data_IF_179912852977
#
_entry.id   IF_179912852977
#
_cell.length_a   1.000
_cell.length_b   1.000
_cell.length_c   1.000
_cell.angle_alpha   90.00
_cell.angle_beta   90.00
_cell.angle_gamma   90.00
#
_symmetry.space_group_name_H-M   'P 1'
#
loop_
_entity.id
_entity.type
_entity.pdbx_description
1 polymer ?
#
# COMPACT_ATOMS: atom_id res chain seq x y z
N UNK A 1 17.26 -20.39 4.63
CA UNK A 1 17.11 -19.71 3.23
C UNK A 1 18.59 -19.16 2.55
N UNK A 2 18.61 -19.22 1.37
CA UNK A 2 19.72 -19.09 0.81
C UNK A 2 18.97 -17.76 0.04
N UNK A 3 20.07 -16.79 -0.12
CA UNK A 3 19.71 -16.33 -1.16
C UNK A 3 20.44 -16.15 -2.50
N UNK A 4 19.43 -15.85 -3.33
CA UNK A 4 20.41 -16.66 -4.96
C UNK A 4 20.40 -15.11 -5.61
N UNK A 5 20.64 -14.88 -6.34
CA UNK A 5 21.01 -13.25 -6.80
C UNK A 5 21.03 -13.82 -8.74
N UNK A 6 20.01 -13.38 -9.32
CA UNK A 6 19.98 -13.23 -10.87
C UNK A 6 20.09 -12.16 -11.61
N UNK A 7 21.29 -12.11 -12.63
CA UNK A 7 21.47 -11.05 -13.35
C UNK A 7 20.50 -10.80 -14.50
N UNK A 8 19.81 -11.78 -15.14
CA UNK A 8 19.26 -12.45 -15.80
C UNK A 8 18.13 -13.26 -15.55
N UNK A 9 16.90 -12.93 -16.04
CA UNK A 9 15.49 -14.13 -15.50
C UNK A 9 15.99 -15.05 -16.36
N UNK A 10 16.87 -15.20 -17.59
CA UNK A 10 17.19 -16.69 -18.34
C UNK A 10 17.50 -17.31 -17.41
N UNK A 11 18.72 -17.27 -16.35
CA UNK A 11 19.33 -17.95 -15.78
C UNK A 11 18.85 -18.02 -14.43
N UNK A 12 17.40 -17.98 -14.60
CA UNK A 12 16.68 -19.30 -13.61
C UNK A 12 16.27 -20.30 -13.94
N UNK A 13 16.61 -21.12 -13.43
CA UNK A 13 16.55 -22.59 -13.13
C UNK A 13 15.63 -22.96 -12.43
N UNK A 14 14.82 -23.98 -13.28
CA UNK A 14 13.62 -24.85 -12.45
C UNK A 14 14.11 -25.15 -11.45
N UNK A 15 15.48 -25.49 -11.00
CA UNK A 15 15.43 -26.49 -9.55
C UNK A 15 15.74 -25.37 -8.42
N UNK A 16 16.00 -24.45 -9.13
CA UNK A 16 16.61 -23.53 -7.66
C UNK A 16 15.10 -22.23 -7.56
N UNK A 17 13.91 -22.40 -8.44
CA UNK A 17 12.57 -21.71 -8.42
C UNK A 17 12.01 -23.10 -6.82
N UNK A 18 12.32 -24.40 -7.53
CA UNK A 18 11.77 -25.07 -6.51
C UNK A 18 11.67 -24.80 -5.14
N UNK A 19 13.13 -24.62 -4.24
CA UNK A 19 13.16 -24.23 -3.19
C UNK A 19 12.98 -22.86 -2.23
N UNK A 20 12.45 -22.00 -3.67
CA UNK A 20 12.38 -20.68 -3.35
C UNK A 20 10.97 -20.41 -3.02
N UNK A 21 10.66 -19.69 -1.79
CA UNK A 21 9.18 -19.09 -1.32
C UNK A 21 9.00 -17.53 -2.36
N UNK A 22 9.95 -17.12 -2.47
CA UNK A 22 9.95 -15.34 -2.76
C UNK A 22 10.83 -14.71 -3.71
N UNK A 23 10.81 -14.43 -4.80
CA UNK A 23 11.28 -13.54 -5.95
C UNK A 23 11.45 -12.58 -6.10
N UNK A 24 12.76 -11.39 -6.36
CA UNK A 24 12.90 -10.12 -5.88
C UNK A 24 12.81 -10.04 -7.45
N UNK A 25 12.65 -9.38 -8.44
CA UNK A 25 13.48 -8.76 -9.55
C UNK A 25 13.23 -7.36 -9.73
N UNK A 26 14.12 -6.82 -10.60
CA UNK A 26 13.88 -5.30 -11.11
C UNK A 26 13.57 -5.32 -12.48
N UNK A 27 12.86 -4.72 -12.57
CA UNK A 27 12.30 -4.73 -14.41
C UNK A 27 13.34 -3.18 -14.95
N UNK A 28 13.30 -3.13 -16.37
CA UNK A 28 14.28 -2.25 -16.97
C UNK A 28 13.07 -1.20 -17.61
N UNK A 29 13.55 0.07 -17.73
CA UNK A 29 13.16 1.26 -17.94
C UNK A 29 12.37 1.68 -19.56
N UNK A 30 13.09 0.34 -19.72
CA UNK A 30 13.26 0.45 -21.64
C UNK A 30 11.92 -0.25 -21.91
N UNK A 31 10.83 0.58 -22.54
CA UNK A 31 9.31 -0.16 -23.02
C UNK A 31 9.76 -1.31 -23.75
N UNK A 32 10.67 -1.55 -24.96
CA UNK A 32 10.92 -2.73 -25.91
C UNK A 32 11.75 -3.97 -25.00
N UNK A 33 12.85 -3.79 -23.84
CA UNK A 33 12.81 -4.54 -23.00
C UNK A 33 12.08 -5.27 -22.24
N UNK A 34 11.16 -3.98 -21.92
CA UNK A 34 10.06 -4.73 -20.73
C UNK A 34 9.03 -5.84 -21.09
N UNK A 35 8.58 -5.47 -22.59
CA UNK A 35 7.80 -6.71 -22.79
C UNK A 35 8.27 -7.83 -23.18
N UNK A 36 9.55 -7.84 -23.62
CA UNK A 36 10.38 -9.52 -23.73
C UNK A 36 10.44 -9.98 -22.61
N UNK A 37 10.99 -9.08 -21.45
CA UNK A 37 10.94 -9.84 -19.73
C UNK A 37 10.09 -10.64 -19.37
N UNK A 38 8.51 -9.30 -19.39
CA UNK A 38 7.68 -9.89 -19.07
C UNK A 38 6.94 -10.90 -19.59
N UNK A 39 7.38 -11.14 -20.83
CA UNK A 39 6.69 -12.28 -21.39
C UNK A 39 7.25 -13.64 -20.59
N UNK A 40 9.12 -13.70 -20.13
CA UNK A 40 9.79 -14.66 -19.57
C UNK A 40 8.89 -14.61 -18.09
N UNK A 41 8.86 -13.55 -17.62
CA UNK A 41 8.34 -14.10 -16.21
C UNK A 41 6.76 -14.32 -16.09
N UNK A 42 5.95 -14.31 -17.09
CA UNK A 42 4.86 -14.69 -16.93
C UNK A 42 4.65 -16.28 -17.41
N UNK A 43 5.45 -16.57 -18.19
CA UNK A 43 5.95 -17.96 -18.22
C UNK A 43 6.14 -19.00 -16.87
N UNK A 44 7.17 -17.66 -15.87
CA UNK A 44 7.49 -18.46 -15.06
C UNK A 44 6.30 -18.45 -13.80
N UNK A 45 5.86 -16.86 -13.79
CA UNK A 45 4.89 -17.10 -12.67
C UNK A 45 3.97 -17.95 -13.13
N UNK A 46 3.40 -18.52 -14.25
CA UNK A 46 2.10 -19.37 -14.57
C UNK A 46 2.88 -20.77 -14.05
N UNK A 47 4.33 -21.37 -14.38
CA UNK A 47 4.77 -22.43 -13.91
C UNK A 47 5.02 -22.32 -12.51
N UNK A 48 5.30 -22.18 -12.08
CA UNK A 48 5.80 -21.73 -10.39
C UNK A 48 5.00 -20.37 -9.46
N UNK A 49 3.79 -21.52 -8.63
CA UNK A 49 2.94 -20.42 -8.55
C UNK A 49 3.12 -20.29 -7.09
N UNK A 50 3.54 -21.53 -6.68
CA UNK A 50 3.96 -21.58 -4.89
C UNK A 50 5.23 -20.54 -4.61
N UNK A 51 5.56 -19.51 -5.58
CA UNK A 51 6.78 -18.68 -5.70
C UNK A 51 5.92 -17.49 -5.56
N UNK A 52 6.13 -16.47 -4.92
CA UNK A 52 5.47 -14.84 -4.19
C UNK A 52 6.30 -14.32 -5.10
N UNK A 53 5.87 -13.50 -6.19
CA UNK A 53 7.12 -12.48 -7.24
C UNK A 53 7.02 -11.57 -6.84
N UNK A 54 8.05 -10.56 -6.21
CA UNK A 54 7.82 -8.97 -6.10
C UNK A 54 8.55 -8.54 -7.62
N UNK A 55 8.15 -7.45 -7.96
CA UNK A 55 9.16 -6.72 -9.29
C UNK A 55 9.30 -5.19 -8.58
N UNK A 56 10.15 -4.61 -8.70
CA UNK A 56 10.86 -3.04 -8.45
C UNK A 56 10.56 -2.84 -9.85
N UNK A 57 9.83 -1.52 -10.44
CA UNK A 57 8.89 -1.06 -11.61
C UNK A 57 9.26 0.59 -11.59
N UNK A 58 10.04 0.42 -12.55
CA UNK A 58 10.15 2.61 -13.02
C UNK A 58 8.94 2.59 -13.09
N UNK A 59 8.44 3.81 -12.43
CA UNK A 59 7.35 4.55 -12.52
C UNK A 59 7.00 4.48 -13.97
N UNK A 60 7.46 4.89 -15.24
CA UNK A 60 7.86 5.03 -16.26
C UNK A 60 7.05 3.91 -16.84
N UNK A 61 6.86 2.59 -16.67
CA UNK A 61 6.50 1.31 -16.82
C UNK A 61 5.27 0.55 -16.25
N UNK A 62 5.54 1.52 -15.35
CA UNK A 62 4.39 0.66 -13.89
C UNK A 62 3.33 0.19 -14.53
N UNK A 63 2.66 1.04 -15.72
CA UNK A 63 1.26 0.70 -16.35
C UNK A 63 1.38 -0.49 -16.75
N UNK A 64 1.82 -0.45 -17.77
CA UNK A 64 2.52 -1.84 -18.60
C UNK A 64 2.68 -3.10 -17.75
N UNK A 65 3.52 -2.74 -16.79
CA UNK A 65 3.94 -4.20 -15.87
C UNK A 65 2.99 -4.38 -15.12
N UNK A 66 1.69 -3.81 -14.54
CA UNK A 66 0.35 -3.84 -14.38
C UNK A 66 -0.64 -5.06 -15.22
N UNK A 67 -0.58 -4.50 -16.15
CA UNK A 67 -1.23 -5.14 -17.45
C UNK A 67 -0.32 -6.82 -17.26
N UNK A 68 0.63 -6.79 -17.55
CA UNK A 68 1.47 -7.81 -17.83
C UNK A 68 1.46 -9.01 -16.72
N UNK A 69 1.73 -8.53 -15.99
CA UNK A 69 1.97 -9.23 -14.62
C UNK A 69 1.49 -9.20 -13.50
N UNK A 70 0.37 -8.47 -13.35
CA UNK A 70 0.04 -8.07 -11.85
C UNK A 70 -1.23 -9.47 -12.03
N UNK A 71 -0.95 -10.36 -11.11
CA UNK A 71 -1.30 -11.55 -10.53
C UNK A 71 -1.60 -11.94 -9.11
N UNK A 72 -2.23 -12.96 -8.71
CA UNK A 72 -2.55 -12.88 -7.12
C UNK A 72 -0.81 -13.44 -6.96
N UNK A 73 -0.13 -14.25 -6.96
CA UNK A 73 0.94 -14.75 -6.95
C UNK A 73 2.18 -13.34 -6.93
N UNK A 74 1.79 -12.30 -7.47
CA UNK A 74 2.69 -10.85 -7.84
C UNK A 74 2.86 -9.85 -6.95
N UNK A 75 3.92 -9.06 -6.78
CA UNK A 75 3.48 -7.87 -5.80
C UNK A 75 4.14 -6.65 -6.65
N UNK A 76 3.65 -5.65 -7.18
CA UNK A 76 4.16 -4.44 -8.23
C UNK A 76 4.46 -3.20 -7.37
N UNK A 77 6.13 -3.19 -7.15
CA UNK A 77 6.45 -1.70 -6.14
C UNK A 77 7.24 -1.22 -7.04
N UNK A 78 7.48 0.36 -6.72
CA UNK A 78 8.08 1.25 -7.66
C UNK A 78 9.53 0.94 -7.52
N UNK A 79 10.65 1.33 -8.00
CA UNK A 79 11.99 1.52 -7.69
C UNK A 79 12.32 2.25 -6.93
N UNK A 80 11.32 3.20 -6.58
CA UNK A 80 12.14 4.22 -5.11
C UNK A 80 10.88 3.75 -4.35
N UNK A 81 10.42 2.98 -4.25
CA UNK A 81 10.17 2.41 -2.72
C UNK A 81 10.80 2.33 -1.90
N UNK A 82 10.64 2.48 0.14
CA UNK A 82 11.18 2.33 0.97
C UNK A 82 11.60 1.07 1.29
N UNK A 83 12.90 0.47 1.56
CA UNK A 83 13.29 -0.88 2.20
C UNK A 83 12.34 -1.46 3.07
N UNK A 84 11.39 -0.16 4.07
CA UNK A 84 10.15 -0.73 4.89
C UNK A 84 8.99 -1.72 3.86
N UNK A 85 9.01 -0.96 2.69
CA UNK A 85 7.55 -1.56 1.76
C UNK A 85 7.99 -2.44 0.91
N UNK A 86 9.36 -2.94 0.75
CA UNK A 86 9.91 -4.39 0.42
C UNK A 86 9.90 -5.18 1.20
N UNK A 87 10.50 -5.34 2.62
CA UNK A 87 10.44 -5.87 3.35
C UNK A 87 9.23 -6.90 3.57
N UNK A 88 7.79 -5.50 4.07
CA UNK A 88 6.97 -5.86 3.60
C UNK A 88 5.93 -6.79 2.89
N UNK A 89 6.44 -6.27 1.74
CA UNK A 89 6.12 -7.19 0.39
C UNK A 89 6.78 -8.67 0.50
N UNK A 90 7.54 -9.13 1.21
CA UNK A 90 8.55 -10.05 1.24
C UNK A 90 7.59 -10.72 1.93
N UNK A 91 7.40 -10.05 3.63
CA UNK A 91 6.65 -10.95 4.35
C UNK A 91 5.29 -11.13 4.39
N UNK A 92 4.75 -10.59 3.45
CA UNK A 92 3.16 -10.91 2.97
C UNK A 92 3.33 -11.88 1.90
N UNK A 93 4.54 -12.26 1.15
CA UNK A 93 4.56 -13.18 -0.04
C UNK A 93 5.20 -14.51 1.16
N UNK A 94 5.64 -14.31 1.77
CA UNK A 94 6.59 -15.99 2.24
C UNK A 94 5.30 -16.55 2.83
N UNK A 95 4.32 -15.77 3.60
CA UNK A 95 3.00 -16.35 4.35
C UNK A 95 2.22 -17.21 3.24
N UNK A 96 2.22 -16.56 2.44
CA UNK A 96 0.82 -17.54 1.27
C UNK A 96 1.79 -19.05 1.39
N UNK A 97 3.16 -19.60 1.58
CA UNK A 97 3.56 -20.89 1.78
C UNK A 97 3.36 -21.43 2.84
N UNK A 98 3.14 -20.78 4.01
CA UNK A 98 2.94 -21.18 5.40
C UNK A 98 1.51 -21.46 5.91
N UNK A 99 0.62 -21.12 4.36
CA UNK A 99 -0.86 -21.20 5.62
C UNK A 99 -1.58 -22.70 5.96
N UNK A 100 -0.73 -23.44 6.24
CA UNK A 100 -0.60 -24.59 7.32
C UNK A 100 0.24 -24.20 8.74
N UNK A 101 -0.11 -23.79 9.69
CA UNK A 101 0.06 -23.56 11.01
C UNK A 101 1.03 -22.35 11.73
N UNK A 102 0.37 -21.29 11.33
CA UNK A 102 1.40 -19.82 11.78
C UNK A 102 0.06 -19.18 12.57
N UNK A 103 -0.70 -19.77 12.42
CA UNK A 103 -2.50 -19.07 13.22
C UNK A 103 -2.42 -20.16 14.52
N UNK A 104 -1.48 -21.21 14.84
CA UNK A 104 -1.00 -21.91 15.50
C UNK A 104 -0.05 -21.52 16.83
N UNK A 105 1.03 -20.99 15.84
CA UNK A 105 2.04 -20.43 16.62
C UNK A 105 2.00 -19.20 16.77
N UNK A 106 1.54 -18.53 16.57
CA UNK A 106 1.35 -16.86 16.54
C UNK A 106 1.08 -16.56 18.19
N UNK A 107 0.67 -17.32 18.58
CA UNK A 107 -0.25 -17.29 19.91
C UNK A 107 0.99 -16.89 20.98
N UNK A 108 2.40 -16.76 20.67
CA UNK A 108 3.38 -16.55 21.74
C UNK A 108 4.65 -15.53 21.47
N UNK A 109 4.04 -14.11 21.17
CA UNK A 109 5.00 -13.33 21.30
C UNK A 109 4.15 -12.18 21.45
N UNK A 110 4.09 -11.69 22.59
CA UNK A 110 4.14 -10.60 22.91
C UNK A 110 5.33 -9.97 23.32
N UNK A 111 5.60 -8.70 22.72
CA UNK A 111 7.55 -8.45 23.75
C UNK A 111 7.44 -6.78 22.62
N UNK A 112 7.38 -5.57 22.58
CA UNK A 112 7.68 -4.40 22.69
C UNK A 112 8.32 -3.57 21.46
N UNK A 113 7.42 -2.45 21.03
CA UNK A 113 7.92 -1.54 20.60
C UNK A 113 9.26 -0.93 19.81
N UNK A 114 8.65 0.00 18.35
CA UNK A 114 7.96 0.98 18.13
C UNK A 114 8.40 1.03 16.77
N UNK A 115 7.87 1.31 15.57
CA UNK A 115 7.99 2.09 14.48
C UNK A 115 7.02 1.95 13.30
N UNK A 116 5.90 2.87 12.98
CA UNK A 116 5.33 2.79 11.98
C UNK A 116 4.70 2.16 10.51
N UNK A 117 4.14 0.89 11.39
CA UNK A 117 2.85 0.82 10.33
C UNK A 117 1.77 2.01 10.24
N UNK A 118 1.65 3.03 9.73
CA UNK A 118 0.41 3.70 9.09
C UNK A 118 -0.86 3.16 9.78
N UNK A 119 -2.08 3.36 10.70
CA UNK A 119 -2.73 2.23 10.94
C UNK A 119 -4.05 2.45 9.84
N UNK A 120 -4.33 1.59 9.00
CA UNK A 120 -5.63 1.85 7.82
C UNK A 120 -6.50 2.48 8.70
N UNK A 121 -6.92 3.62 8.58
CA UNK A 121 -8.49 3.71 9.25
C UNK A 121 -8.80 2.99 8.20
N UNK A 122 -10.52 2.62 9.03
CA UNK A 122 -11.18 2.13 8.39
C UNK A 122 -12.50 2.63 7.78
N UNK A 123 -12.98 2.31 6.98
CA UNK A 123 -13.69 3.02 5.77
C UNK A 123 -15.03 3.77 6.29
N UNK A 124 -15.24 3.73 7.69
CA UNK A 124 -16.01 3.83 8.42
C UNK A 124 -15.42 5.23 9.22
N UNK A 125 -13.98 5.47 9.41
CA UNK A 125 -13.52 7.13 10.16
C UNK A 125 -12.52 7.59 9.05
N UNK A 126 -12.54 6.76 7.76
CA UNK A 126 -12.50 7.57 6.80
C UNK A 126 -13.18 8.57 6.30
N UNK A 127 -14.54 7.75 6.32
CA UNK A 127 -15.86 8.75 6.00
C UNK A 127 -15.87 9.79 6.80
N UNK A 128 -16.03 9.45 8.23
CA UNK A 128 -16.01 11.10 9.09
C UNK A 128 -15.08 11.78 8.64
N UNK A 129 -13.56 11.57 8.87
CA UNK A 129 -12.68 12.27 8.69
C UNK A 129 -12.74 12.87 6.89
N UNK A 130 -13.34 12.16 6.26
CA UNK A 130 -13.59 12.69 5.39
C UNK A 130 -14.59 13.95 4.92
N UNK A 131 -15.06 14.21 5.45
CA UNK A 131 -16.44 14.85 5.82
C UNK A 131 -16.50 16.08 6.99
N UNK A 132 -15.34 15.82 7.67
CA UNK A 132 -14.77 16.86 8.32
C UNK A 132 -14.07 17.79 7.69
N UNK A 133 -12.95 17.02 6.85
CA UNK A 133 -12.54 18.20 5.87
C UNK A 133 -13.11 18.55 4.84
N UNK A 134 -14.09 18.56 4.76
CA UNK A 134 -14.99 19.29 3.59
C UNK A 134 -15.94 20.34 4.88
N UNK A 135 -15.26 20.32 6.04
CA UNK A 135 -15.83 21.42 6.84
C UNK A 135 -17.77 21.05 7.13
N UNK A 136 -18.07 20.02 7.46
CA UNK A 136 -19.60 19.31 7.61
C UNK A 136 -18.75 19.13 9.28
N UNK A 137 -20.34 19.53 9.98
CA UNK A 137 -20.05 19.78 11.63
C UNK A 137 -20.56 17.61 11.89
N UNK A 138 -20.41 17.54 13.29
CA UNK A 138 -20.10 15.86 13.85
C UNK A 138 -21.92 15.80 13.65
N UNK A 139 -22.57 16.89 14.17
CA UNK A 139 -24.30 16.86 14.02
C UNK A 139 -24.91 16.53 12.56
N UNK A 140 -24.40 17.48 11.91
CA UNK A 140 -24.87 17.53 10.28
C UNK A 140 -24.16 15.60 9.90
N UNK A 141 -23.25 15.43 10.34
CA UNK A 141 -22.70 13.89 9.53
C UNK A 141 -23.52 13.03 10.61
N UNK A 142 -23.92 13.21 11.45
CA UNK A 142 -24.58 12.30 12.09
C UNK A 142 -25.89 12.15 11.38
N UNK A 143 -26.60 13.01 11.00
CA UNK A 143 -27.82 13.49 10.13
C UNK A 143 -27.32 12.35 9.14
N UNK A 144 -26.46 12.87 8.09
CA UNK A 144 -26.06 12.57 6.66
C UNK A 144 -26.16 11.18 6.68
N UNK A 145 -24.94 10.40 7.71
CA UNK A 145 -24.80 9.13 8.08
C UNK A 145 -25.97 8.20 8.64
N UNK A 146 -27.09 8.95 8.82
CA UNK A 146 -28.00 8.24 9.92
C UNK A 146 -27.84 7.60 11.01
N UNK A 147 -26.51 7.96 11.63
CA UNK A 147 -25.88 7.26 13.02
C UNK A 147 -26.16 8.42 14.31
N UNK A 148 -25.54 7.93 15.72
CA UNK A 148 -26.01 8.84 16.75
C UNK A 148 -24.26 9.62 16.27
N UNK A 149 -24.97 10.84 17.24
CA UNK A 149 -23.97 11.60 17.53
C UNK A 149 -22.75 10.99 18.34
N UNK A 150 -22.98 10.18 19.46
CA UNK A 150 -22.15 9.02 19.91
C UNK A 150 -21.19 8.90 19.07
N UNK A 151 -21.75 8.08 18.21
CA UNK A 151 -21.57 7.10 17.39
C UNK A 151 -20.30 7.65 16.64
N UNK A 152 -20.77 9.03 15.58
CA UNK A 152 -19.51 9.92 14.65
C UNK A 152 -18.33 10.29 15.15
N UNK A 153 -18.66 10.72 16.92
CA UNK A 153 -17.73 11.22 17.97
C UNK A 153 -16.95 10.43 18.34
N UNK A 154 -17.50 8.52 18.45
CA UNK A 154 -16.35 7.40 19.05
C UNK A 154 -15.52 7.49 17.42
N UNK A 155 -16.32 7.38 16.30
CA UNK A 155 -15.28 7.18 14.93
C UNK A 155 -14.00 8.25 14.63
N UNK A 156 -14.49 9.62 15.34
CA UNK A 156 -13.13 10.92 14.77
C UNK A 156 -12.58 10.50 15.79
N UNK A 157 -12.63 9.71 17.25
CA UNK A 157 -11.77 10.00 18.62
C UNK A 157 -10.96 7.97 17.77
N UNK A 158 -11.66 7.56 17.39
CA UNK A 158 -11.16 6.03 16.82
C UNK A 158 -9.90 6.40 15.89
N UNK A 159 -10.28 7.33 15.25
CA UNK A 159 -9.54 7.45 13.62
C UNK A 159 -7.99 8.17 14.51
N UNK A 160 -8.23 9.29 15.31
CA UNK A 160 -7.40 10.42 15.80
C UNK A 160 -6.65 9.70 16.24
N UNK A 161 -7.00 8.33 17.75
CA UNK A 161 -6.25 7.41 18.12
C UNK A 161 -5.10 6.10 17.69
N UNK A 162 -5.89 6.23 16.29
CA UNK A 162 -5.00 5.54 15.08
C UNK A 162 -3.58 6.07 14.69
N UNK A 163 -3.92 7.64 14.13
CA UNK A 163 -3.17 7.90 13.87
C UNK A 163 -2.14 9.02 14.72
N UNK A 164 -2.27 8.83 15.48
CA UNK A 164 -1.46 8.96 16.84
C UNK A 164 -1.91 10.16 17.17
N UNK A 165 -2.62 11.33 16.96
CA UNK A 165 -3.17 12.17 16.81
C UNK A 165 -3.67 12.88 18.19
N UNK A 166 -3.27 13.47 18.85
CA UNK A 166 -3.96 13.87 20.53
C UNK A 166 -4.98 15.37 20.35
N UNK A 167 -4.63 16.24 19.47
CA UNK A 167 -5.90 17.72 19.27
C UNK A 167 -6.35 17.49 18.11
N UNK A 168 -7.50 17.89 18.19
CA UNK A 168 -8.51 18.35 16.91
C UNK A 168 -7.49 19.14 16.18
N UNK A 169 -6.99 20.00 16.58
CA UNK A 169 -5.84 20.73 15.71
C UNK A 169 -5.00 19.94 14.91
N UNK A 170 -4.20 19.17 14.80
CA UNK A 170 -3.58 17.95 14.59
C UNK A 170 -4.48 17.17 13.77
N UNK A 171 -5.74 16.56 14.19
CA UNK A 171 -6.30 16.35 13.09
C UNK A 171 -6.72 17.21 11.93
N UNK A 172 -6.91 17.90 11.68
CA UNK A 172 -7.38 19.34 10.90
C UNK A 172 -6.24 19.40 9.98
N UNK A 173 -5.31 19.16 10.78
CA UNK A 173 -3.69 19.55 10.53
C UNK A 173 -3.10 18.41 9.60
N UNK A 174 -3.51 16.94 9.65
CA UNK A 174 -3.16 15.87 9.04
C UNK A 174 -4.32 15.76 7.86
N UNK A 175 -5.56 15.89 7.63
CA UNK A 175 -6.40 15.83 6.65
C UNK A 175 -6.09 16.84 5.67
N UNK A 176 -5.47 18.09 6.05
CA UNK A 176 -4.89 18.84 4.86
C UNK A 176 -3.71 18.71 4.22
N UNK A 177 -3.17 17.98 5.16
CA UNK A 177 -1.84 17.36 4.68
C UNK A 177 -1.80 16.62 3.41
N UNK A 178 -0.83 16.51 2.62
CA UNK A 178 -0.82 15.62 1.55
C UNK A 178 -0.88 14.01 1.46
N UNK A 179 -0.27 13.49 2.88
CA UNK A 179 -1.01 12.07 3.35
C UNK A 179 -2.39 12.23 3.59
N UNK A 180 -3.10 13.21 4.48
CA UNK A 180 -4.35 12.90 4.22
C UNK A 180 -4.74 13.27 3.30
N UNK A 181 -5.08 14.20 2.50
CA UNK A 181 -5.24 14.24 1.07
C UNK A 181 -5.60 12.93 0.46
N UNK A 182 -4.74 12.11 0.17
CA UNK A 182 -4.14 11.16 -0.17
C UNK A 182 -5.09 10.05 0.61
N UNK A 183 -5.32 9.71 1.12
CA UNK A 183 -5.28 8.51 2.45
C UNK A 183 -7.22 8.83 2.19
N UNK A 184 -7.48 9.97 2.09
CA UNK A 184 -9.22 10.36 2.43
C UNK A 184 -9.88 10.82 0.95
N UNK A 185 -8.98 10.38 -0.09
CA UNK A 185 -9.08 10.52 -1.46
C UNK A 185 -9.84 12.38 -2.19
N UNK A 186 -9.11 13.07 -0.98
CA UNK A 186 -9.44 14.75 -1.08
C UNK A 186 -8.27 15.92 -2.22
N UNK A 187 -7.72 15.00 -3.25
CA UNK A 187 -6.70 15.54 -3.97
C UNK A 187 -7.41 15.93 -5.02
N UNK A 188 -8.88 15.98 -5.58
CA UNK A 188 -9.37 16.84 -6.37
C UNK A 188 -9.85 18.13 -5.79
N UNK A 189 -9.79 17.91 -4.24
CA UNK A 189 -10.24 19.72 -3.98
C UNK A 189 -8.91 20.55 -3.83
N UNK A 190 -8.05 20.03 -3.57
CA UNK A 190 -6.72 21.60 -3.48
C UNK A 190 -6.58 21.59 -4.78
N UNK A 191 -6.87 21.44 -6.43
CA UNK A 191 -7.25 21.78 -7.37
C UNK A 191 -7.67 22.94 -7.58
N UNK A 192 -8.87 23.04 -6.47
CA UNK A 192 -9.57 24.23 -6.51
C UNK A 192 -8.66 25.35 -5.58
N UNK A 193 -7.99 24.64 -4.79
CA UNK A 193 -7.71 25.89 -3.94
C UNK A 193 -6.32 26.40 -4.59
N UNK A 194 -5.46 25.77 -5.00
CA UNK A 194 -4.75 26.56 -5.52
C UNK A 194 -4.72 27.08 -6.88
N UNK A 195 -6.25 27.19 -7.71
CA UNK A 195 -6.33 27.72 -8.43
C UNK A 195 -6.94 29.70 -7.76
N UNK A 196 -6.85 29.41 -6.56
CA UNK A 196 -7.23 30.68 -6.19
C UNK A 196 -6.15 31.68 -5.80
N UNK A 197 -5.10 30.62 -5.27
CA UNK A 197 -3.46 31.19 -4.73
C UNK A 197 -2.99 31.71 -6.52
N UNK A 198 -3.15 31.35 -7.48
CA UNK A 198 -2.73 31.42 -8.43
C UNK A 198 -3.56 33.07 -8.99
N UNK A 199 -4.55 33.05 -8.75
CA UNK A 199 -5.79 34.35 -9.20
C UNK A 199 -4.99 36.17 -8.33
N UNK A 200 -4.84 35.94 -7.02
CA UNK A 200 -4.33 36.73 -5.97
C UNK A 200 -3.14 37.84 -6.52
N UNK A 201 -2.52 37.23 -7.20
CA UNK A 201 -0.74 37.55 -7.91
C UNK A 201 -0.98 37.60 -9.40
N UNK A 202 -1.57 38.33 -9.99
CA UNK A 202 -1.54 38.60 -11.19
C UNK A 202 -2.92 40.38 -11.35
#
# INVERSE_FOLDING_TARGET
>A
MGLLHFIDVKNIGSSELMQTSVVIAELGGDEQKLARECEVYYSLITRFREVHWIFLVPRVCFARAVEWLMRPETTLLSTCESIEAVADAIFLGSQKVDRISHSLLAAGREGSNDEENPPLLTASEKQVLRLLGKGWGINQIAQLLKKSNKTISAQKHSAMRRLSLKTNAEMYGWINSFQGLKELNLLSMHRESQQWNNLAIN
#
